data_IF_725884296784
#
_entry.id   IF_725884296784
#
_cell.length_a   1.000
_cell.length_b   1.000
_cell.length_c   1.000
_cell.angle_alpha   90.00
_cell.angle_beta   90.00
_cell.angle_gamma   90.00
#
_symmetry.space_group_name_H-M   'P 1'
#
loop_
_entity.id
_entity.type
_entity.pdbx_description
1 polymer ?
#
# COMPACT_ATOMS: atom_id res chain seq x y z
N UNK A 1 26.86 37.28 -8.94
CA UNK A 1 27.14 37.29 -7.75
C UNK A 1 25.76 37.36 -6.76
N UNK A 2 24.10 36.61 -7.62
CA UNK A 2 22.99 36.43 -6.94
C UNK A 2 22.98 34.58 -6.71
N UNK A 3 23.65 34.01 -7.28
CA UNK A 3 23.32 32.56 -6.95
C UNK A 3 23.32 31.67 -5.40
N UNK A 4 24.64 32.48 -4.84
CA UNK A 4 24.60 31.79 -3.62
C UNK A 4 23.31 32.40 -2.47
N UNK A 5 22.54 33.05 -2.43
CA UNK A 5 21.67 33.90 -1.36
C UNK A 5 20.66 32.64 -1.36
N UNK A 6 20.74 32.12 -2.85
CA UNK A 6 19.21 31.22 -2.91
C UNK A 6 18.83 29.98 -2.62
N UNK A 7 20.28 29.49 -2.39
CA UNK A 7 20.05 28.60 -2.25
C UNK A 7 20.51 27.69 -0.58
N UNK A 8 20.74 29.07 0.30
CA UNK A 8 20.77 28.85 1.51
C UNK A 8 19.82 29.29 2.24
N UNK A 9 18.57 29.75 1.17
CA UNK A 9 17.71 29.80 1.66
C UNK A 9 16.35 28.80 1.68
N UNK A 10 16.86 28.04 0.18
CA UNK A 10 16.23 26.40 0.11
C UNK A 10 16.47 25.67 1.59
N UNK A 11 17.48 25.53 2.08
CA UNK A 11 18.17 24.38 3.06
C UNK A 11 17.55 25.04 4.05
N UNK A 12 17.58 25.97 4.76
CA UNK A 12 17.08 26.48 5.87
C UNK A 12 15.60 26.20 5.93
N UNK A 13 14.86 26.50 4.85
CA UNK A 13 13.65 25.84 4.47
C UNK A 13 13.12 24.74 4.98
N UNK A 14 13.93 23.69 4.26
CA UNK A 14 14.02 22.52 4.44
C UNK A 14 14.28 21.75 6.07
N UNK A 15 15.42 22.70 6.28
CA UNK A 15 15.89 22.16 7.90
C UNK A 15 14.72 22.46 9.05
N UNK A 16 13.83 23.42 8.72
CA UNK A 16 12.69 23.96 9.39
C UNK A 16 11.47 22.96 9.23
N UNK A 17 11.64 22.30 8.15
CA UNK A 17 10.40 21.24 7.99
C UNK A 17 10.91 20.16 8.69
N UNK A 18 12.07 20.08 8.77
CA UNK A 18 12.52 18.67 9.38
C UNK A 18 12.38 18.65 11.20
N UNK A 19 12.81 20.29 11.19
CA UNK A 19 12.49 20.22 12.79
C UNK A 19 11.00 20.45 13.30
N UNK A 20 10.41 20.42 12.30
CA UNK A 20 9.02 20.61 13.34
C UNK A 20 8.40 19.41 12.70
N UNK A 21 8.57 18.37 11.96
CA UNK A 21 8.31 17.34 11.76
C UNK A 21 9.17 16.64 13.16
N UNK A 22 10.32 17.16 13.35
CA UNK A 22 10.87 15.92 14.71
C UNK A 22 9.65 16.69 16.45
N UNK A 23 9.50 17.54 16.25
CA UNK A 23 8.91 18.42 17.21
C UNK A 23 7.26 18.04 17.29
N UNK A 24 6.84 17.78 16.23
CA UNK A 24 5.32 16.73 15.83
C UNK A 24 5.24 15.39 16.62
N UNK A 25 6.84 14.69 15.90
CA UNK A 25 7.25 13.73 16.59
C UNK A 25 7.55 13.45 18.40
N UNK A 26 8.23 14.91 18.83
CA UNK A 26 7.93 14.37 20.01
C UNK A 26 6.76 15.04 20.97
N UNK A 27 5.47 15.89 20.39
CA UNK A 27 5.06 16.58 21.00
C UNK A 27 3.68 15.67 20.67
N UNK A 28 3.41 14.66 20.14
CA UNK A 28 2.47 14.11 20.24
C UNK A 28 2.07 12.93 21.07
N UNK A 29 1.40 12.96 22.78
CA UNK A 29 1.31 12.06 23.68
C UNK A 29 0.13 10.65 23.07
N UNK A 30 0.74 9.44 23.30
CA UNK A 30 0.41 8.36 23.57
C UNK A 30 -1.00 8.33 23.14
N UNK A 31 -1.55 8.61 21.80
CA UNK A 31 -3.07 7.77 21.24
C UNK A 31 -2.67 7.55 19.85
N UNK A 32 -2.64 5.83 20.29
CA UNK A 32 -2.97 4.69 19.36
C UNK A 32 -2.85 3.51 20.30
N UNK A 33 -3.67 3.56 20.58
CA UNK A 33 -3.83 1.51 21.71
C UNK A 33 -4.92 0.84 20.55
N UNK A 34 -3.52 0.85 19.35
CA UNK A 34 -4.09 -0.75 18.89
C UNK A 34 -3.83 -1.71 19.08
N UNK A 35 -4.86 -2.36 20.01
CA UNK A 35 -4.89 -3.53 20.32
C UNK A 35 -4.07 -5.03 19.63
N UNK A 36 -3.71 -4.77 18.35
CA UNK A 36 -2.94 -5.78 17.93
C UNK A 36 -1.06 -5.89 17.54
N UNK A 37 -1.06 -4.44 18.26
CA UNK A 37 0.55 -4.45 18.55
C UNK A 37 1.03 -5.00 19.82
N UNK A 38 0.06 -5.77 20.41
CA UNK A 38 0.64 -6.55 21.69
C UNK A 38 1.55 -7.67 21.75
N UNK A 39 1.58 -8.44 20.87
CA UNK A 39 2.69 -9.89 20.60
C UNK A 39 4.21 -9.42 19.98
N UNK A 40 4.15 -8.22 19.53
CA UNK A 40 5.35 -8.50 18.62
C UNK A 40 5.93 -6.75 19.09
N UNK A 41 6.78 -6.63 20.52
CA UNK A 41 7.38 -5.48 20.78
C UNK A 41 8.61 -5.04 19.67
N UNK A 42 8.39 -4.33 18.77
CA UNK A 42 9.18 -3.23 17.72
C UNK A 42 9.90 -2.57 19.05
N UNK A 43 11.52 -2.52 18.87
CA UNK A 43 11.79 -2.37 20.33
C UNK A 43 12.84 -0.99 19.13
N UNK A 44 13.15 -0.06 20.28
CA UNK A 44 14.08 1.59 19.71
C UNK A 44 13.41 2.20 18.42
N UNK A 45 14.49 2.22 17.25
CA UNK A 45 13.64 3.61 16.42
C UNK A 45 12.88 2.69 15.48
N UNK A 46 12.91 1.41 15.56
CA UNK A 46 11.60 1.03 14.65
C UNK A 46 10.25 0.98 15.84
N UNK A 47 10.06 1.13 16.38
CA UNK A 47 9.08 1.30 16.89
C UNK A 47 8.58 3.03 16.65
N UNK A 48 9.03 3.99 16.39
CA UNK A 48 9.24 5.32 16.38
C UNK A 48 9.12 5.76 14.63
N UNK A 49 9.79 4.81 13.74
CA UNK A 49 9.53 4.90 12.37
C UNK A 49 7.61 4.23 11.94
N UNK A 50 7.67 2.75 12.29
CA UNK A 50 6.51 2.38 12.64
C UNK A 50 5.51 3.61 12.47
N UNK A 51 5.16 4.58 13.75
CA UNK A 51 4.59 5.35 14.52
C UNK A 51 4.24 6.25 13.25
N UNK A 52 5.80 6.81 12.60
CA UNK A 52 5.68 7.93 12.06
C UNK A 52 5.28 7.52 10.45
N UNK A 53 5.31 6.11 9.94
CA UNK A 53 4.64 5.81 8.74
C UNK A 53 3.13 5.67 8.59
N UNK A 54 2.79 5.06 9.94
CA UNK A 54 1.11 4.93 10.00
C UNK A 54 0.43 5.76 10.55
N UNK A 55 1.43 7.16 11.41
CA UNK A 55 0.40 8.33 11.29
C UNK A 55 0.33 9.06 9.52
N UNK A 56 1.06 8.83 8.30
CA UNK A 56 1.20 9.44 7.26
C UNK A 56 -0.76 9.58 7.06
N UNK A 57 -1.16 10.36 6.39
CA UNK A 57 -2.58 10.80 6.22
C UNK A 57 -2.99 9.40 5.14
N UNK A 58 -1.94 9.43 3.79
CA UNK A 58 -1.96 8.57 2.77
C UNK A 58 -1.91 6.94 3.62
N UNK A 59 -1.55 6.48 4.41
CA UNK A 59 -1.50 5.17 5.06
C UNK A 59 -2.60 4.98 6.52
N UNK A 60 -3.52 6.00 6.01
CA UNK A 60 -4.25 5.85 6.99
C UNK A 60 -6.00 5.36 6.89
N UNK A 61 -5.82 4.62 4.94
CA UNK A 61 -7.18 3.72 4.70
C UNK A 61 -6.85 2.93 5.46
N UNK A 62 -8.61 2.47 5.62
CA UNK A 62 -8.76 1.31 7.01
C UNK A 62 -7.99 0.25 6.08
N UNK A 63 -8.31 0.07 4.75
CA UNK A 63 -7.46 -1.74 4.41
C UNK A 63 -6.05 -1.21 4.19
N UNK A 64 -5.18 -0.15 4.22
CA UNK A 64 -3.87 -0.28 4.00
C UNK A 64 -3.35 -0.58 5.59
N UNK A 65 -4.24 -0.43 6.71
CA UNK A 65 -3.46 -0.57 7.83
C UNK A 65 -3.93 -1.80 7.94
N UNK A 66 -4.75 -2.90 7.63
CA UNK A 66 -5.37 -4.43 7.46
C UNK A 66 -4.01 -4.82 6.96
N UNK A 67 -3.88 -4.38 5.67
CA UNK A 67 -2.82 -5.08 5.32
C UNK A 67 -1.12 -5.05 5.17
N UNK A 68 -0.97 -3.93 5.89
CA UNK A 68 0.29 -3.66 6.62
C UNK A 68 0.61 -4.30 7.85
N UNK A 69 -0.88 -4.19 8.47
CA UNK A 69 -0.67 -5.58 10.10
C UNK A 69 -0.72 -6.87 9.43
N UNK A 70 -1.11 -7.60 8.52
CA UNK A 70 -0.89 -8.54 7.62
C UNK A 70 0.48 -8.80 7.42
N UNK A 71 0.93 -8.06 6.65
CA UNK A 71 2.42 -8.33 6.38
C UNK A 71 3.55 -8.36 7.70
N UNK A 72 3.24 -7.16 8.30
CA UNK A 72 4.09 -7.00 9.81
C UNK A 72 3.77 -8.54 10.68
N UNK A 73 2.94 -8.78 11.09
CA UNK A 73 2.86 -9.60 11.92
C UNK A 73 3.10 -11.29 11.33
N UNK A 74 3.32 -11.46 9.52
CA UNK A 74 3.42 -12.58 8.68
C UNK A 74 2.16 -13.40 8.85
N UNK A 75 0.84 -13.54 9.12
CA UNK A 75 -0.15 -14.02 9.62
C UNK A 75 -0.84 -14.99 8.64
N UNK A 76 0.43 -14.70 7.69
CA UNK A 76 -0.59 -15.64 6.25
C UNK A 76 0.25 -15.46 4.99
N UNK A 77 -0.06 -16.05 4.04
CA UNK A 77 0.14 -16.21 2.69
C UNK A 77 -0.81 -15.56 1.68
N UNK A 78 -2.21 -15.29 2.48
CA UNK A 78 -3.21 -14.61 1.67
C UNK A 78 -3.81 -13.95 2.41
N UNK A 79 -4.68 -12.86 1.79
CA UNK A 79 -5.40 -12.10 2.80
C UNK A 79 -6.81 -11.76 1.47
N UNK A 80 -7.62 -12.45 2.09
CA UNK A 80 -9.34 -11.74 1.50
C UNK A 80 -9.91 -10.76 1.70
N UNK A 81 -10.27 -9.78 0.79
CA UNK A 81 -11.08 -8.40 1.12
C UNK A 81 -12.52 -9.31 1.42
N UNK A 82 -13.24 -8.46 2.23
CA UNK A 82 -14.56 -8.91 2.27
C UNK A 82 -15.31 -8.40 1.05
N UNK A 83 -16.47 -8.92 1.18
CA UNK A 83 -17.66 -8.48 0.23
C UNK A 83 -17.70 -6.99 -0.18
N UNK A 84 -17.78 -6.03 1.18
CA UNK A 84 -17.90 -4.51 1.50
C UNK A 84 -16.62 -4.00 1.12
N UNK A 85 -15.49 -4.53 1.08
CA UNK A 85 -14.25 -4.02 0.60
C UNK A 85 -14.01 -3.91 -0.77
N UNK A 86 -14.44 -5.19 -1.28
CA UNK A 86 -14.56 -5.88 -2.67
C UNK A 86 -15.80 -4.76 -3.66
N UNK A 87 -16.76 -4.70 -2.61
CA UNK A 87 -17.75 -3.49 -3.87
C UNK A 87 -17.10 -2.38 -3.86
N UNK A 88 -16.54 -1.37 -2.93
CA UNK A 88 -15.51 -0.41 -2.49
C UNK A 88 -14.69 0.05 -3.94
N UNK A 89 -13.67 -1.37 -3.85
CA UNK A 89 -12.47 -1.39 -4.97
C UNK A 89 -13.15 -1.19 -6.29
N UNK A 90 -14.29 -2.40 -6.15
CA UNK A 90 -15.04 -2.40 -7.75
C UNK A 90 -15.80 -0.90 -8.14
N UNK A 91 -16.41 0.20 -7.58
CA UNK A 91 -16.36 1.55 -7.54
C UNK A 91 -15.22 2.23 -8.16
N UNK A 92 -14.40 1.91 -7.29
CA UNK A 92 -13.12 3.04 -7.51
C UNK A 92 -12.40 2.22 -8.93
N UNK A 93 -12.11 1.14 -9.34
CA UNK A 93 -11.60 0.58 -10.50
C UNK A 93 -12.56 1.01 -11.76
N UNK A 94 -13.55 0.86 -11.56
CA UNK A 94 -14.93 1.52 -12.71
C UNK A 94 -14.26 2.96 -13.24
N UNK A 95 -14.09 3.55 -12.16
CA UNK A 95 -13.68 5.35 -12.18
C UNK A 95 -12.75 5.08 -12.88
N UNK A 96 -11.33 4.58 -12.66
CA UNK A 96 -9.99 4.50 -13.39
C UNK A 96 -9.86 3.93 -14.19
N UNK A 97 -10.90 3.10 -14.70
CA UNK A 97 -10.67 2.72 -15.77
C UNK A 97 -10.88 3.63 -17.11
N UNK A 98 -11.77 4.54 -16.71
CA UNK A 98 -12.29 5.44 -17.85
C UNK A 98 -10.97 6.19 -18.17
N UNK A 99 -9.76 5.82 -17.42
CA UNK A 99 -8.43 7.22 -17.67
C UNK A 99 -7.72 6.44 -18.57
N UNK A 100 -7.01 5.30 -17.91
CA UNK A 100 -6.09 4.28 -19.01
C UNK A 100 -5.96 2.97 -18.64
N UNK A 101 -6.30 1.80 -19.61
CA UNK A 101 -5.83 0.49 -18.83
C UNK A 101 -5.29 -0.16 -20.08
N UNK A 102 -4.72 -1.30 -20.25
CA UNK A 102 -3.74 -2.32 -20.25
C UNK A 102 -4.63 -3.57 -20.37
N UNK A 103 -5.20 -3.93 -21.40
CA UNK A 103 -5.72 -5.29 -21.56
C UNK A 103 -4.61 -6.63 -21.46
N UNK A 104 -4.20 -7.26 -20.88
CA UNK A 104 -3.30 -8.21 -20.37
C UNK A 104 -3.47 -9.59 -21.46
N UNK A 105 -4.73 -10.08 -20.84
CA UNK A 105 -5.69 -11.50 -21.21
C UNK A 105 -6.65 -11.56 -21.60
N UNK A 106 -6.78 -11.91 -22.20
CA UNK A 106 -8.61 -12.91 -23.01
C UNK A 106 -8.62 -14.21 -22.32
N UNK A 107 -9.27 -14.38 -21.16
CA UNK A 107 -9.16 -15.33 -20.67
C UNK A 107 -10.36 -16.47 -20.60
N UNK A 108 -10.64 -17.47 -21.82
CA UNK A 108 -12.21 -17.73 -22.63
C UNK A 108 -12.92 -17.03 -23.11
N UNK A 109 -13.98 -17.14 -23.93
CA UNK A 109 -14.94 -16.34 -24.29
C UNK A 109 -15.61 -15.68 -23.05
N UNK A 110 -15.33 -16.06 -21.45
CA UNK A 110 -16.38 -15.57 -20.72
C UNK A 110 -15.88 -14.24 -19.81
N UNK A 111 -14.10 -14.49 -20.04
CA UNK A 111 -13.74 -13.45 -19.08
C UNK A 111 -12.06 -13.36 -20.28
N UNK A 112 -12.19 -11.32 -19.06
CA UNK A 112 -10.97 -11.13 -19.28
C UNK A 112 -10.18 -10.29 -18.07
N UNK A 113 -8.81 -10.54 -18.20
CA UNK A 113 -7.78 -9.19 -17.59
C UNK A 113 -7.48 -8.43 -17.88
N UNK A 114 -7.74 -7.42 -17.21
CA UNK A 114 -6.77 -6.16 -17.26
C UNK A 114 -6.07 -4.98 -16.09
N UNK A 115 -4.98 -4.75 -16.66
CA UNK A 115 -4.34 -4.23 -15.63
C UNK A 115 -4.60 -2.64 -15.06
N UNK A 116 -5.12 -2.64 -13.99
CA UNK A 116 -6.07 -1.31 -13.21
C UNK A 116 -4.88 -0.44 -12.41
N UNK A 117 -4.43 0.81 -12.56
CA UNK A 117 -3.59 1.35 -12.10
C UNK A 117 -4.77 2.37 -11.04
N UNK A 118 -4.49 2.45 -9.94
CA UNK A 118 -5.25 3.10 -8.54
C UNK A 118 -3.66 3.90 -7.73
N UNK A 119 -2.70 3.84 -8.59
CA UNK A 119 -1.46 5.09 -7.46
C UNK A 119 -2.06 6.10 -7.15
N UNK A 120 -3.04 7.18 -7.41
CA UNK A 120 -3.75 8.19 -7.04
C UNK A 120 -4.90 7.92 -6.41
N UNK A 121 -5.81 7.00 -6.03
CA UNK A 121 -6.75 6.30 -5.14
C UNK A 121 -6.25 6.94 -3.35
N UNK A 122 -7.11 7.24 -3.04
CA UNK A 122 -6.81 7.46 -1.56
C UNK A 122 -7.24 6.45 -0.61
N UNK A 123 -7.97 5.73 -0.82
CA UNK A 123 -7.90 4.16 0.03
C UNK A 123 -6.91 3.02 -0.69
N UNK A 124 -7.14 2.92 -1.66
CA UNK A 124 -6.60 1.39 -2.20
C UNK A 124 -5.15 1.94 -3.10
N UNK A 125 -4.67 3.57 -3.17
CA UNK A 125 -3.24 3.85 -3.75
C UNK A 125 -2.22 3.40 -3.33
N UNK A 126 -2.39 3.60 -2.01
CA UNK A 126 -1.39 3.22 -0.90
C UNK A 126 -1.37 1.24 -0.85
N UNK A 127 -2.77 1.52 -1.03
CA UNK A 127 -2.79 -0.68 -0.35
C UNK A 127 -2.18 -1.67 -1.89
N UNK A 128 -2.93 -0.99 -2.61
CA UNK A 128 -2.96 -1.85 -3.93
C UNK A 128 -2.02 -1.58 -4.98
N UNK A 129 -2.01 -0.05 -5.19
CA UNK A 129 -0.98 0.33 -6.45
C UNK A 129 -1.37 -0.18 -7.75
N UNK A 130 -0.91 -0.69 -7.94
CA UNK A 130 -0.99 -1.35 -9.36
C UNK A 130 -1.66 -2.90 -9.58
N UNK A 131 -3.15 -3.34 -9.90
CA UNK A 131 -3.43 -4.77 -9.33
C UNK A 131 -3.79 -5.55 -11.27
N UNK A 132 -3.65 -6.34 -10.84
CA UNK A 132 -4.52 -7.31 -11.94
C UNK A 132 -6.08 -7.81 -11.69
N UNK A 133 -7.12 -7.35 -12.53
CA UNK A 133 -8.36 -7.38 -11.89
C UNK A 133 -8.93 -8.20 -13.54
N UNK A 134 -9.89 -9.48 -13.11
CA UNK A 134 -10.87 -10.09 -14.13
C UNK A 134 -12.02 -9.31 -13.99
N UNK A 135 -12.51 -9.81 -15.14
CA UNK A 135 -13.57 -9.11 -15.82
C UNK A 135 -14.28 -9.70 -16.35
N UNK A 136 -15.95 -10.08 -16.10
CA UNK A 136 -17.02 -10.87 -17.02
C UNK A 136 -17.09 -10.06 -18.74
N UNK A 137 -16.25 -10.78 -19.42
CA UNK A 137 -16.56 -10.30 -21.40
C UNK A 137 -18.03 -10.09 -21.45
N UNK A 138 -19.02 -10.59 -20.91
CA UNK A 138 -20.17 -9.92 -21.43
C UNK A 138 -20.98 -8.74 -20.61
N UNK A 139 -20.59 -8.71 -19.29
CA UNK A 139 -21.18 -7.47 -18.67
C UNK A 139 -20.10 -6.39 -18.59
N UNK A 140 -18.89 -6.83 -18.55
CA UNK A 140 -17.82 -5.62 -18.38
C UNK A 140 -17.49 -5.43 -16.61
N UNK A 141 -17.91 -6.40 -15.53
CA UNK A 141 -18.22 -6.05 -14.18
C UNK A 141 -17.00 -6.91 -13.86
N UNK A 142 -16.27 -6.40 -12.59
CA UNK A 142 -15.37 -7.18 -12.42
C UNK A 142 -15.39 -7.81 -11.48
N UNK A 143 -15.23 -9.38 -11.30
CA UNK A 143 -15.40 -10.32 -10.40
C UNK A 143 -14.49 -10.65 -9.85
N UNK A 144 -13.34 -10.34 -9.65
CA UNK A 144 -12.25 -10.83 -8.34
C UNK A 144 -11.08 -9.82 -9.38
N UNK A 145 -9.72 -10.10 -8.36
CA UNK A 145 -8.57 -9.29 -8.72
C UNK A 145 -7.25 -10.03 -8.11
N UNK A 146 -6.21 -10.15 -8.45
CA UNK A 146 -5.32 -10.85 -7.68
C UNK A 146 -3.94 -9.88 -7.16
N UNK A 147 -3.46 -9.88 -6.31
CA UNK A 147 -2.14 -8.68 -6.10
C UNK A 147 -1.08 -9.13 -4.64
N UNK A 148 -0.23 -9.00 -5.16
CA UNK A 148 1.01 -9.50 -4.25
C UNK A 148 1.14 -8.05 -3.53
N UNK A 149 1.08 -8.42 -2.11
CA UNK A 149 1.58 -7.65 -1.25
C UNK A 149 2.74 -7.81 -1.08
N UNK A 150 3.73 -6.98 -1.69
CA UNK A 150 5.13 -6.71 -1.25
C UNK A 150 5.75 -4.99 -0.76
N UNK A 151 6.52 -5.65 -0.27
CA UNK A 151 7.69 -4.65 -0.20
C UNK A 151 9.05 -4.88 -0.53
N UNK A 152 8.88 -5.36 -1.92
CA UNK A 152 10.20 -5.88 -2.82
C UNK A 152 11.02 -4.43 -3.44
N UNK A 153 11.88 -4.42 -3.65
CA UNK A 153 12.45 -3.37 -4.39
C UNK A 153 12.17 -3.93 -6.30
N UNK A 154 11.52 -2.71 -6.92
CA UNK A 154 10.96 -3.14 -8.18
C UNK A 154 12.46 -2.71 -8.83
N UNK A 155 12.47 -2.87 -10.11
CA UNK A 155 13.36 -1.73 -11.20
C UNK A 155 13.05 -0.36 -11.26
N UNK A 156 14.21 0.64 -11.11
CA UNK A 156 14.07 1.99 -11.06
C UNK A 156 12.98 2.22 -12.35
N UNK A 157 12.24 2.87 -12.38
CA UNK A 157 11.15 3.48 -13.02
C UNK A 157 9.77 2.99 -13.38
N UNK A 158 9.66 1.54 -12.41
CA UNK A 158 8.39 0.67 -12.53
C UNK A 158 7.43 1.06 -11.37
N UNK A 159 8.06 1.90 -10.31
CA UNK A 159 7.28 2.55 -9.16
C UNK A 159 7.16 3.86 -9.56
N UNK A 160 6.35 5.08 -8.97
CA UNK A 160 6.41 6.53 -8.48
C UNK A 160 7.64 6.57 -7.51
N UNK A 161 8.43 7.62 -7.67
CA UNK A 161 9.48 8.07 -6.60
C UNK A 161 8.77 8.08 -5.14
N UNK A 162 7.54 8.46 -4.74
CA UNK A 162 6.52 8.36 -3.58
C UNK A 162 6.76 6.62 -3.14
N UNK A 163 6.26 5.70 -4.19
CA UNK A 163 6.06 4.11 -3.82
C UNK A 163 7.63 3.53 -3.05
N UNK A 164 8.26 4.41 -4.14
CA UNK A 164 9.59 3.51 -3.95
C UNK A 164 10.19 3.94 -2.38
N UNK A 165 10.28 5.78 -1.96
CA UNK A 165 10.20 5.84 -0.75
C UNK A 165 9.83 5.12 0.17
N UNK A 166 8.63 4.79 0.16
CA UNK A 166 7.72 4.06 1.32
C UNK A 166 8.35 2.75 1.08
N UNK A 167 8.55 1.92 0.07
CA UNK A 167 9.21 0.61 -0.09
C UNK A 167 10.12 0.53 0.95
N UNK A 168 11.15 1.01 0.37
CA UNK A 168 12.44 1.31 1.38
C UNK A 168 11.93 1.46 2.92
N UNK A 169 11.44 2.33 2.98
CA UNK A 169 10.83 2.75 4.77
C UNK A 169 10.91 1.16 5.25
N UNK A 170 9.49 0.66 4.68
CA UNK A 170 8.69 -0.45 5.30
C UNK A 170 10.08 -1.23 5.46
N UNK A 171 11.28 -1.61 4.04
CA UNK A 171 11.84 -3.17 4.47
C UNK A 171 12.99 -2.66 5.43
N UNK A 172 13.19 -1.28 5.87
CA UNK A 172 14.29 -0.81 6.90
C UNK A 172 13.55 -1.36 8.61
N UNK A 173 12.33 -1.17 8.38
CA UNK A 173 11.39 -1.63 10.03
C UNK A 173 10.92 -2.79 9.70
N UNK A 174 10.40 -3.24 9.11
CA UNK A 174 10.43 -4.67 8.95
C UNK A 174 10.62 -6.04 9.63
N UNK A 175 10.38 -6.30 10.54
CA UNK A 175 10.62 -7.54 11.65
C UNK A 175 11.20 -9.24 10.61
N UNK A 176 11.32 -9.58 11.66
CA UNK A 176 12.08 -10.46 10.49
C UNK A 176 11.16 -11.61 10.23
N UNK A 177 9.59 -11.57 10.85
CA UNK A 177 8.88 -12.54 10.59
C UNK A 177 7.80 -11.87 9.58
N UNK A 178 8.46 -10.74 8.99
CA UNK A 178 7.44 -10.56 8.02
C UNK A 178 7.47 -10.88 6.54
N UNK A 179 6.36 -11.23 5.72
CA UNK A 179 5.92 -12.06 4.81
C UNK A 179 5.10 -11.43 3.91
N UNK A 180 5.68 -11.23 2.35
CA UNK A 180 4.67 -10.96 1.61
C UNK A 180 3.74 -11.78 1.34
N UNK A 181 2.42 -11.63 0.89
CA UNK A 181 1.07 -12.49 0.31
C UNK A 181 0.61 -11.95 -0.57
N UNK A 182 -0.64 -12.67 -0.87
CA UNK A 182 -1.44 -12.56 -2.16
C UNK A 182 -2.62 -11.81 -1.55
N UNK A 183 -3.35 -10.84 -2.06
CA UNK A 183 -4.71 -9.83 -1.81
C UNK A 183 -5.38 -10.26 -2.51
N UNK A 184 -6.51 -11.14 -2.80
CA UNK A 184 -7.62 -11.15 -3.89
C UNK A 184 -9.26 -11.38 -3.44
N UNK A 185 -9.96 -11.39 -3.87
CA UNK A 185 -11.44 -11.70 -3.28
C UNK A 185 -11.78 -12.54 -4.15
N UNK A 186 -12.40 -13.90 -3.67
CA UNK A 186 -13.09 -15.02 -3.94
C UNK A 186 -12.50 -15.69 -5.41
N UNK A 187 -11.02 -15.86 -4.88
CA UNK A 187 -10.09 -16.56 -5.68
C UNK A 187 -9.29 -17.80 -5.38
N UNK A 188 -10.16 -18.87 -5.44
CA UNK A 188 -9.97 -20.11 -4.33
C UNK A 188 -8.71 -20.87 -5.26
N UNK A 189 -8.12 -20.53 -6.36
CA UNK A 189 -7.13 -20.95 -7.47
C UNK A 189 -6.06 -20.07 -6.72
N UNK A 190 -5.85 -19.03 -6.31
CA UNK A 190 -4.88 -18.64 -5.19
C UNK A 190 -4.98 -18.74 -3.48
N UNK A 191 -5.97 -19.17 -3.00
CA UNK A 191 -5.90 -19.44 -2.25
C UNK A 191 -5.57 -20.85 -1.33
N UNK A 192 -4.17 -21.25 -0.50
CA UNK A 192 -3.51 -22.77 -0.09
C UNK A 192 -5.07 -23.46 0.20
N UNK A 193 -5.58 -24.27 -0.08
CA UNK A 193 -6.38 -25.46 0.12
C UNK A 193 -5.17 -25.77 1.14
N UNK A 194 -5.99 -25.58 2.61
CA UNK A 194 -5.56 -25.69 3.40
C UNK A 194 -4.55 -27.45 3.47
N UNK A 195 -3.23 -27.13 4.37
CA UNK A 195 -2.59 -28.48 4.86
C UNK A 195 -3.31 -28.55 6.28
#
# INVERSE_FOLDING_TARGET
MNNYIAVKNSTLYHMRWIASLLFFILATPAFCSDSAYTNQRLKGYKKLFYLLITAHPAVKSPIEQKLLQHYLSGSGTVYLLTDEEFETLKKTVGQQRQQKHELIQQAASAYYTERVRLDDDPEFGFALGTINCVFESSTGNMISFTDVYDFNKKKKGLRSLRSELYTRMFRLIAPRNSKKFIVTYRAPAFSPVGD
#
